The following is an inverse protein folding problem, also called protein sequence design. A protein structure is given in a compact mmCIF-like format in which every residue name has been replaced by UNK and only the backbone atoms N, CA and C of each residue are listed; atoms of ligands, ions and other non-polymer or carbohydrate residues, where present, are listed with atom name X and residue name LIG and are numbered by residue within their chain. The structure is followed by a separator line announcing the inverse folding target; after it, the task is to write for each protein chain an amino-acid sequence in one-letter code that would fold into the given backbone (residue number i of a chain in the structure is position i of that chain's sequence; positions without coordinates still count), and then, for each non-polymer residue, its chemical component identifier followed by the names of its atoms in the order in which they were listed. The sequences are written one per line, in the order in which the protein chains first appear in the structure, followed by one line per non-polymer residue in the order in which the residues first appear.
data_IF_019818123890
#
_entry.id   IF_019818123890
#
_cell.length_a   1.000
_cell.length_b   1.000
_cell.length_c   1.000
_cell.angle_alpha   90.00
_cell.angle_beta   90.00
_cell.angle_gamma   90.00
#
_symmetry.space_group_name_H-M   'P 1'
#
loop_
_entity.id
_entity.type
_entity.pdbx_description
1 polymer ?
#
# COMPACT_ATOMS: atom_id res chain seq x y z
N UNK A 1 3.18 -24.95 7.59
CA UNK A 1 3.78 -25.24 6.24
C UNK A 1 5.00 -24.29 6.37
N UNK A 2 5.79 -23.32 7.31
CA UNK A 2 6.79 -22.72 7.09
C UNK A 2 7.88 -23.55 7.93
N UNK A 3 9.18 -24.34 7.16
CA UNK A 3 9.99 -24.87 6.99
C UNK A 3 10.93 -24.20 8.22
N UNK A 4 11.19 -24.48 9.37
CA UNK A 4 11.88 -23.54 10.66
C UNK A 4 11.95 -22.27 10.84
N UNK A 5 10.91 -21.59 11.32
CA UNK A 5 10.65 -20.37 12.15
C UNK A 5 11.77 -19.49 12.55
N UNK A 6 12.30 -20.22 13.46
CA UNK A 6 13.64 -19.91 14.06
C UNK A 6 15.10 -19.59 13.03
N UNK A 7 14.82 -20.08 12.07
CA UNK A 7 15.89 -20.03 10.91
C UNK A 7 15.69 -18.85 10.03
N UNK A 8 14.08 -18.46 9.95
CA UNK A 8 13.48 -17.07 9.27
C UNK A 8 13.75 -15.91 10.10
N UNK A 9 14.22 -15.55 11.47
CA UNK A 9 14.09 -14.98 12.79
C UNK A 9 15.59 -14.52 12.67
N UNK A 10 16.29 -15.77 12.70
CA UNK A 10 17.82 -15.52 12.35
C UNK A 10 17.95 -14.79 10.53
N UNK A 11 16.96 -14.95 9.61
CA UNK A 11 17.77 -14.57 8.35
C UNK A 11 17.20 -13.13 8.39
N UNK A 12 16.67 -12.60 9.64
CA UNK A 12 16.20 -11.34 9.49
C UNK A 12 17.05 -10.41 10.18
N UNK A 13 17.79 -11.06 10.95
CA UNK A 13 18.91 -10.15 11.93
C UNK A 13 19.39 -8.41 10.93
N UNK A 14 19.84 -8.57 9.99
CA UNK A 14 20.61 -7.17 9.52
C UNK A 14 19.33 -6.20 9.45
N UNK A 15 17.94 -6.10 9.82
CA UNK A 15 16.90 -5.56 9.88
C UNK A 15 17.12 -4.87 11.36
N UNK A 16 17.64 -5.96 12.39
CA UNK A 16 17.35 -5.74 13.82
C UNK A 16 18.20 -4.42 14.32
N UNK A 17 18.00 -3.21 14.18
CA UNK A 17 18.61 -1.84 14.37
C UNK A 17 17.52 -1.08 15.54
N UNK A 18 17.86 -0.98 16.29
CA UNK A 18 17.42 0.63 17.24
C UNK A 18 17.81 2.12 16.68
N UNK A 19 16.96 2.51 16.82
CA UNK A 19 17.21 4.39 16.66
C UNK A 19 16.44 4.74 17.22
N UNK A 20 17.17 6.30 17.45
CA UNK A 20 16.37 7.05 18.68
C UNK A 20 14.59 7.39 17.78
N UNK A 21 13.76 7.13 18.61
CA UNK A 21 12.40 7.58 18.54
C UNK A 21 12.06 9.00 18.02
N UNK A 22 11.40 9.65 16.85
CA UNK A 22 11.05 10.97 16.63
C UNK A 22 10.22 11.90 17.45
N UNK A 23 9.07 10.63 18.39
CA UNK A 23 8.36 10.68 19.01
C UNK A 23 8.54 10.60 20.57
N UNK A 24 8.79 9.26 20.72
CA UNK A 24 8.95 9.15 21.91
C UNK A 24 10.55 9.54 22.55
N UNK A 25 10.15 10.33 23.78
CA UNK A 25 10.99 10.39 24.92
C UNK A 25 11.04 10.02 26.03
N UNK A 26 11.94 9.49 26.91
CA UNK A 26 11.69 8.83 28.39
C UNK A 26 12.86 9.64 28.90
N UNK A 27 13.09 9.23 30.43
CA UNK A 27 13.80 10.02 31.15
C UNK A 27 15.01 9.64 31.10
N UNK A 28 15.89 10.63 31.04
CA UNK A 28 17.64 9.68 31.27
C UNK A 28 17.70 10.14 33.27
N UNK A 29 17.47 9.27 33.89
CA UNK A 29 17.41 9.37 35.34
C UNK A 29 18.61 9.69 35.69
N UNK A 30 19.86 9.51 34.70
CA UNK A 30 20.95 9.53 35.45
C UNK A 30 21.53 10.81 35.10
N UNK A 31 21.38 11.72 33.40
CA UNK A 31 21.48 13.20 33.79
C UNK A 31 20.71 14.27 33.83
N UNK A 32 19.32 13.30 34.76
CA UNK A 32 18.58 14.04 35.80
C UNK A 32 18.91 13.97 37.20
N UNK A 33 19.64 13.04 37.54
CA UNK A 33 20.24 12.75 38.55
C UNK A 33 21.26 13.72 38.97
N UNK A 34 22.42 13.61 37.86
CA UNK A 34 23.52 14.69 38.05
C UNK A 34 23.62 16.16 37.92
N UNK A 35 22.26 16.72 36.92
CA UNK A 35 21.49 18.05 37.28
C UNK A 35 21.14 18.30 38.52
N UNK A 36 20.24 17.41 39.28
CA UNK A 36 19.86 17.59 40.60
C UNK A 36 21.43 18.35 40.96
N UNK A 37 22.54 16.74 41.60
CA UNK A 37 23.60 16.87 42.10
C UNK A 37 24.22 18.18 42.04
N UNK A 38 24.08 18.82 40.91
CA UNK A 38 24.95 19.98 40.17
C UNK A 38 24.14 21.22 40.83
N UNK A 39 22.75 21.56 41.01
CA UNK A 39 22.29 22.41 40.44
C UNK A 39 21.41 22.66 42.29
N UNK A 40 21.13 21.68 42.96
CA UNK A 40 20.81 21.67 44.38
C UNK A 40 19.08 21.27 44.09
N UNK A 41 18.66 20.46 44.78
CA UNK A 41 17.47 20.09 44.66
C UNK A 41 16.05 21.53 44.88
N UNK A 42 16.35 22.38 44.66
CA UNK A 42 15.56 23.64 44.65
C UNK A 42 14.09 23.27 43.83
N UNK A 43 12.84 23.25 44.10
CA UNK A 43 11.88 22.87 43.54
C UNK A 43 11.89 23.63 42.05
N UNK A 44 12.56 25.55 42.19
CA UNK A 44 12.21 25.62 40.61
C UNK A 44 13.16 24.85 39.36
N UNK A 45 14.05 24.38 39.87
CA UNK A 45 15.51 23.71 39.08
C UNK A 45 14.81 22.13 38.48
N UNK A 46 14.05 21.65 39.18
CA UNK A 46 13.95 20.20 38.63
C UNK A 46 13.16 19.91 37.63
N UNK A 47 13.72 20.17 36.93
CA UNK A 47 13.43 19.39 35.48
C UNK A 47 13.96 18.33 34.87
N UNK A 48 13.41 17.09 34.29
CA UNK A 48 14.03 16.31 34.27
C UNK A 48 14.11 15.92 33.23
N UNK A 49 15.69 15.70 32.59
CA UNK A 49 16.14 15.47 31.20
C UNK A 49 16.12 14.25 30.43
N UNK A 50 15.15 14.74 29.52
CA UNK A 50 14.76 13.36 28.64
C UNK A 50 15.49 13.21 27.54
N UNK A 51 15.58 11.92 26.66
CA UNK A 51 16.17 11.49 25.94
C UNK A 51 15.39 10.68 25.02
N UNK A 52 15.38 11.01 23.58
CA UNK A 52 14.68 9.87 22.21
C UNK A 52 14.91 8.80 23.17
N UNK A 53 13.91 8.10 22.90
CA UNK A 53 13.91 6.65 23.60
C UNK A 53 14.10 5.67 22.48
N UNK A 54 15.21 4.50 23.12
CA UNK A 54 15.37 3.84 21.62
C UNK A 54 14.17 2.46 21.02
N UNK A 55 13.73 3.07 19.49
CA UNK A 55 12.83 1.95 19.34
C UNK A 55 13.50 0.86 18.02
N UNK A 56 12.77 -0.13 17.57
CA UNK A 56 13.22 -0.54 16.36
C UNK A 56 12.65 0.47 15.11
N UNK A 57 13.90 0.60 14.46
CA UNK A 57 13.43 1.58 13.00
C UNK A 57 12.53 1.06 12.20
N UNK A 58 12.29 0.07 11.98
CA UNK A 58 11.40 -0.13 11.00
C UNK A 58 9.92 -0.99 11.12
N UNK A 59 8.92 -0.55 10.38
CA UNK A 59 7.52 -1.16 10.71
C UNK A 59 7.26 -1.95 9.29
N UNK A 60 6.79 -2.88 9.53
CA UNK A 60 6.29 -4.43 8.51
C UNK A 60 4.37 -4.07 8.27
N UNK A 61 4.85 -4.14 6.67
CA UNK A 61 2.60 -4.21 6.61
C UNK A 61 2.88 -5.12 5.78
N UNK A 62 2.27 -6.50 6.48
CA UNK A 62 2.06 -7.53 5.71
C UNK A 62 1.15 -7.55 4.97
N UNK A 63 0.55 -7.47 3.53
CA UNK A 63 -0.65 -7.99 2.94
C UNK A 63 -0.29 -9.11 2.48
N UNK A 64 -1.72 -9.78 2.29
CA UNK A 64 -1.74 -11.08 2.34
C UNK A 64 -2.96 -11.18 0.89
N UNK A 65 -2.53 -11.78 -0.28
CA UNK A 65 -3.92 -12.32 -1.40
C UNK A 65 -4.97 -12.61 -0.40
N UNK A 66 -5.72 -12.48 -1.29
CA UNK A 66 -7.30 -13.17 -0.60
C UNK A 66 -8.12 -13.63 -1.57
N UNK A 67 -7.42 -13.65 -2.65
CA UNK A 67 -7.67 -14.56 -3.97
C UNK A 67 -8.13 -15.78 -4.17
N UNK A 68 -8.82 -16.83 -5.04
CA UNK A 68 -9.80 -17.95 -5.14
C UNK A 68 -8.79 -18.99 -5.01
N UNK A 69 -7.05 -18.78 -5.15
CA UNK A 69 -6.50 -20.15 -4.52
C UNK A 69 -5.43 -19.91 -3.68
N UNK A 70 -5.87 -18.56 -2.69
CA UNK A 70 -5.31 -18.62 -1.43
C UNK A 70 -5.72 -19.35 -0.15
N UNK A 71 -6.87 -19.70 -0.09
CA UNK A 71 -7.21 -20.79 1.25
C UNK A 71 -6.06 -21.68 1.37
N UNK A 72 -5.31 -22.89 0.48
CA UNK A 72 -4.70 -23.23 0.95
C UNK A 72 -3.84 -23.08 1.54
N UNK A 73 -2.71 -21.61 1.48
CA UNK A 73 -2.03 -20.96 1.95
C UNK A 73 -2.11 -20.14 3.11
N UNK A 74 -3.69 -20.07 3.44
CA UNK A 74 -3.76 -19.15 4.89
C UNK A 74 -3.29 -20.13 5.69
N UNK A 75 -2.48 -21.11 6.67
CA UNK A 75 -1.65 -21.01 7.34
C UNK A 75 -0.37 -20.89 7.11
N UNK A 76 0.32 -21.03 6.16
CA UNK A 76 1.14 -20.29 5.78
C UNK A 76 1.22 -18.83 5.95
N UNK A 77 0.04 -17.98 5.66
CA UNK A 77 0.16 -16.26 6.05
C UNK A 77 0.10 -16.29 7.52
N UNK A 78 -0.37 -16.98 8.19
CA UNK A 78 -0.68 -16.84 9.47
C UNK A 78 0.96 -17.31 10.57
N UNK A 79 1.19 -18.18 9.70
CA UNK A 79 2.69 -18.60 10.38
C UNK A 79 3.71 -17.59 10.49
N UNK A 80 3.96 -17.27 9.03
CA UNK A 80 4.57 -15.98 8.51
C UNK A 80 4.80 -14.99 9.40
N UNK A 81 3.09 -14.45 9.46
CA UNK A 81 2.85 -13.13 10.17
C UNK A 81 2.92 -13.38 11.96
N UNK A 82 2.95 -14.64 12.53
CA UNK A 82 3.07 -15.12 13.98
C UNK A 82 5.03 -14.78 13.60
N UNK A 83 5.54 -15.67 13.36
CA UNK A 83 7.24 -15.91 13.14
C UNK A 83 7.45 -14.12 13.07
N UNK A 84 7.25 -13.25 12.30
CA UNK A 84 7.57 -12.16 11.85
C UNK A 84 7.42 -11.23 13.31
N UNK A 85 6.30 -10.93 13.55
CA UNK A 85 5.77 -10.90 14.84
C UNK A 85 6.10 -10.87 16.16
N UNK A 86 6.10 -11.97 16.43
CA UNK A 86 7.26 -12.71 17.02
C UNK A 86 8.75 -12.29 17.45
N UNK A 87 9.53 -11.96 16.02
CA UNK A 87 10.60 -11.81 16.33
C UNK A 87 11.57 -10.66 16.70
N UNK A 88 10.58 -9.56 17.18
CA UNK A 88 10.98 -8.44 17.79
C UNK A 88 12.21 -7.98 17.09
N UNK A 89 12.15 -7.57 15.95
CA UNK A 89 12.93 -6.82 14.66
C UNK A 89 12.38 -5.77 14.17
N UNK A 90 10.90 -5.76 13.90
CA UNK A 90 10.11 -4.96 13.64
C UNK A 90 9.30 -3.86 14.53
N UNK A 91 9.24 -2.80 14.70
CA UNK A 91 8.72 -2.13 15.80
C UNK A 91 6.63 -2.29 15.73
N UNK A 92 5.79 -2.67 14.79
CA UNK A 92 4.84 -3.22 14.51
C UNK A 92 4.66 -3.45 13.38
N UNK A 93 4.08 -4.92 13.07
CA UNK A 93 4.01 -5.56 12.16
C UNK A 93 2.09 -5.87 12.20
N UNK A 94 1.86 -5.48 11.04
CA UNK A 94 0.26 -5.04 10.54
C UNK A 94 -0.01 -5.92 9.21
N UNK A 95 -1.36 -6.86 9.51
CA UNK A 95 -2.24 -8.00 8.67
C UNK A 95 -2.99 -7.10 7.85
N UNK A 96 -3.12 -7.13 6.82
CA UNK A 96 -3.98 -6.21 5.48
C UNK A 96 -4.16 -7.12 4.40
N UNK A 97 -5.39 -7.46 4.48
CA UNK A 97 -6.07 -8.35 2.92
C UNK A 97 -5.59 -7.27 1.56
N UNK A 98 -5.58 -7.93 0.64
CA UNK A 98 -5.49 -7.67 -0.99
C UNK A 98 -6.73 -8.54 -1.63
N UNK A 99 -7.81 -7.95 -1.94
CA UNK A 99 -8.43 -8.41 -2.38
C UNK A 99 -8.55 -8.93 -4.19
N UNK A 100 -9.47 -9.71 -4.48
CA UNK A 100 -9.28 -10.19 -5.72
C UNK A 100 -9.38 -8.93 -6.92
N UNK A 101 -10.53 -8.16 -6.55
CA UNK A 101 -10.72 -6.83 -7.02
C UNK A 101 -9.12 -5.72 -6.99
N UNK A 102 -8.58 -6.12 -6.97
CA UNK A 102 -6.66 -5.10 -6.73
C UNK A 102 -6.94 -4.46 -5.83
N UNK A 103 -7.85 -4.46 -4.77
CA UNK A 103 -7.84 -3.25 -3.50
C UNK A 103 -7.37 -4.14 -2.51
N UNK A 104 -6.28 -3.17 -2.08
CA UNK A 104 -5.71 -3.43 -0.68
C UNK A 104 -6.06 -2.00 0.04
N UNK A 105 -7.08 -1.33 0.25
CA UNK A 105 -7.49 -0.11 0.98
C UNK A 105 -7.17 -0.44 2.59
N UNK A 106 -6.73 0.41 3.33
CA UNK A 106 -6.45 0.07 4.54
C UNK A 106 -4.70 -0.39 4.83
N UNK A 107 -3.86 -0.32 3.70
CA UNK A 107 -2.40 -0.08 3.86
C UNK A 107 -1.63 0.96 4.19
N UNK A 108 -1.24 1.39 5.07
CA UNK A 108 -1.08 3.01 5.44
C UNK A 108 0.73 2.77 4.41
N UNK A 109 0.41 4.14 3.96
CA UNK A 109 1.89 4.69 2.95
C UNK A 109 2.43 6.00 4.01
N UNK A 110 2.96 5.48 4.67
CA UNK A 110 4.08 6.70 5.20
C UNK A 110 4.59 7.50 4.81
N UNK A 111 5.74 6.97 4.17
CA UNK A 111 6.87 7.36 3.21
C UNK A 111 8.14 8.32 4.29
N UNK A 112 8.21 7.29 5.29
CA UNK A 112 8.84 7.69 6.59
C UNK A 112 9.91 7.19 6.81
N UNK A 113 10.80 6.48 5.48
CA UNK A 113 11.73 5.76 5.16
C UNK A 113 12.47 4.41 6.57
N UNK A 114 11.15 4.19 6.83
CA UNK A 114 10.69 3.46 8.20
C UNK A 114 10.23 2.65 8.02
N UNK A 115 8.98 2.13 6.70
CA UNK A 115 8.36 1.55 6.70
C UNK A 115 8.68 0.46 5.59
N UNK A 116 8.38 -0.79 5.41
CA UNK A 116 8.81 -1.87 4.44
C UNK A 116 7.18 -2.45 4.23
N UNK A 117 7.03 -2.87 3.16
CA UNK A 117 5.77 -3.73 2.68
C UNK A 117 6.31 -5.35 2.09
N UNK A 118 5.62 -6.48 2.54
CA UNK A 118 5.21 -7.42 1.91
C UNK A 118 4.39 -8.13 1.68
N UNK A 119 4.09 -8.62 0.82
CA UNK A 119 2.93 -9.12 -0.42
C UNK A 119 3.17 -10.25 -0.43
N UNK A 120 2.31 -11.23 0.37
CA UNK A 120 1.73 -12.37 0.16
C UNK A 120 1.01 -13.12 -0.62
N UNK A 121 1.26 -13.79 -1.74
CA UNK A 121 0.99 -14.04 -2.64
C UNK A 121 1.11 -15.06 -3.52
N UNK A 122 0.10 -15.57 -4.30
CA UNK A 122 0.94 -17.11 -5.26
C UNK A 122 0.68 -16.56 -6.48
N UNK A 123 0.16 -15.21 -6.76
CA UNK A 123 0.08 -14.95 -8.05
C UNK A 123 -0.48 -15.08 -9.05
N UNK A 124 -2.09 -16.02 -8.55
CA UNK A 124 -2.84 -16.99 -9.50
C UNK A 124 -4.18 -16.34 -9.98
N UNK A 125 -4.53 -15.06 -8.81
CA UNK A 125 -5.54 -14.55 -8.89
C UNK A 125 -5.71 -13.56 -9.66
N UNK A 126 -7.08 -12.97 -9.57
CA UNK A 126 -7.53 -11.97 -10.72
C UNK A 126 -6.59 -10.28 -11.36
N UNK A 127 -6.22 -9.88 -9.81
CA UNK A 127 -5.95 -9.16 -10.04
C UNK A 127 -4.11 -8.97 -10.35
N UNK A 128 -3.77 -10.56 -10.78
CA UNK A 128 -2.42 -10.45 -10.92
C UNK A 128 -2.66 -10.11 -12.58
N UNK A 129 -3.78 -10.84 -13.39
CA UNK A 129 -3.58 -11.06 -14.99
C UNK A 129 -4.15 -9.32 -15.05
N UNK A 130 -4.23 -9.20 -16.54
CA UNK A 130 -4.55 -7.96 -17.42
C UNK A 130 -6.44 -8.45 -17.05
N UNK A 131 -6.29 -6.57 -16.76
CA UNK A 131 -8.35 -6.13 -16.46
C UNK A 131 -8.09 -5.33 -15.51
N UNK A 132 -9.58 -4.76 -14.87
CA UNK A 132 -9.56 -4.01 -14.30
C UNK A 132 -8.77 -3.85 -12.61
N UNK A 133 -9.08 -5.09 -12.63
CA UNK A 133 -8.75 -5.38 -11.26
C UNK A 133 -7.31 -5.52 -11.02
N UNK A 134 -6.75 -6.24 -12.26
CA UNK A 134 -5.09 -6.25 -12.57
C UNK A 134 -4.28 -4.34 -12.39
N UNK A 135 -5.47 -3.61 -12.82
CA UNK A 135 -4.43 -2.52 -13.37
C UNK A 135 -4.69 -1.59 -11.82
N UNK A 136 -5.70 -1.64 -11.02
CA UNK A 136 -5.41 -1.25 -9.70
C UNK A 136 -4.44 -2.13 -8.74
N UNK A 137 -4.69 -2.94 -8.93
CA UNK A 137 -3.10 -3.78 -8.13
C UNK A 137 -1.78 -3.04 -8.78
N UNK A 138 -1.67 -3.36 -10.02
CA UNK A 138 -0.16 -2.81 -10.39
C UNK A 138 -0.04 -1.43 -9.91
N UNK A 139 -0.86 -0.57 -10.32
CA UNK A 139 -0.95 0.69 -9.73
C UNK A 139 -0.74 0.65 -8.27
N UNK A 140 -1.44 0.03 -7.46
CA UNK A 140 -0.90 0.38 -5.86
C UNK A 140 0.34 -0.09 -5.54
N UNK A 141 0.53 -1.39 -6.26
CA UNK A 141 2.13 -1.75 -6.33
C UNK A 141 2.93 -1.45 -6.64
N UNK A 142 3.10 -0.39 -7.74
CA UNK A 142 3.96 0.77 -8.43
C UNK A 142 3.86 1.93 -7.25
N UNK A 143 2.69 2.51 -6.92
CA UNK A 143 2.66 3.28 -5.93
C UNK A 143 3.61 2.92 -3.97
N UNK A 144 3.43 1.95 -4.11
CA UNK A 144 4.04 1.64 -2.79
C UNK A 144 5.77 1.43 -3.28
N UNK A 145 5.84 0.94 -4.07
CA UNK A 145 7.18 0.70 -4.86
C UNK A 145 8.28 2.10 -5.11
N UNK A 146 7.59 2.91 -5.56
CA UNK A 146 7.83 4.50 -5.41
C UNK A 146 8.10 5.00 -3.77
N UNK A 147 7.72 4.57 -2.91
CA UNK A 147 7.65 5.07 -1.36
C UNK A 147 8.07 4.32 -0.51
N UNK A 148 8.39 3.25 -0.24
CA UNK A 148 8.86 2.20 0.39
C UNK A 148 9.40 0.93 -0.12
N UNK A 149 10.51 0.47 0.62
CA UNK A 149 10.73 -1.16 0.59
C UNK A 149 9.43 -1.79 -0.26
N UNK A 150 9.31 -2.84 -0.95
CA UNK A 150 8.26 -3.83 -1.33
C UNK A 150 8.82 -5.00 -1.94
N UNK A 151 8.51 -5.82 -1.57
CA UNK A 151 8.39 -7.40 -1.98
C UNK A 151 7.23 -8.36 -1.91
N UNK A 152 7.12 -9.28 -2.95
CA UNK A 152 6.61 -10.78 -2.99
C UNK A 152 7.42 -11.62 -2.75
N UNK A 153 6.11 -12.12 -1.42
CA UNK A 153 6.50 -13.66 -1.57
C UNK A 153 5.71 -14.69 -1.44
N UNK A 154 6.55 -15.49 -2.38
CA UNK A 154 5.57 -16.24 -3.25
C UNK A 154 5.37 -17.80 -2.33
N UNK A 155 4.76 -18.14 -2.31
CA UNK A 155 4.79 -19.58 -1.48
C UNK A 155 4.68 -20.37 -2.43
N UNK A 156 4.64 -20.71 -3.77
CA UNK A 156 5.24 -21.50 -5.08
C UNK A 156 6.71 -21.36 -5.21
N UNK A 157 7.02 -22.52 -5.02
CA UNK A 157 8.79 -22.72 -5.31
C UNK A 157 9.39 -22.11 -6.14
N UNK A 158 10.51 -21.41 -6.63
CA UNK A 158 10.65 -20.63 -7.70
C UNK A 158 10.85 -21.09 -9.13
N UNK A 159 11.15 -22.47 -9.05
CA UNK A 159 10.82 -23.46 -10.42
C UNK A 159 10.00 -22.73 -11.03
N UNK A 160 8.74 -22.96 -10.15
CA UNK A 160 7.01 -22.47 -11.24
C UNK A 160 6.59 -20.98 -11.13
N UNK A 161 7.45 -20.13 -10.56
CA UNK A 161 7.35 -18.80 -10.98
C UNK A 161 7.00 -18.37 -12.20
N UNK A 162 7.76 -18.48 -12.87
CA UNK A 162 7.74 -18.70 -14.95
C UNK A 162 6.08 -19.03 -15.32
N UNK A 163 5.27 -19.73 -14.65
CA UNK A 163 4.24 -20.37 -14.77
C UNK A 163 3.09 -19.03 -14.36
N UNK A 164 3.68 -18.36 -13.47
CA UNK A 164 2.10 -17.43 -12.81
C UNK A 164 2.37 -16.43 -13.53
N UNK A 165 1.08 -15.18 -13.05
CA UNK A 165 1.23 -14.10 -13.42
C UNK A 165 2.19 -12.77 -13.28
N UNK A 166 2.79 -12.70 -12.17
CA UNK A 166 4.25 -12.34 -11.83
C UNK A 166 5.26 -13.16 -11.96
N UNK A 167 5.80 -13.65 -13.32
CA UNK A 167 7.15 -14.17 -13.42
C UNK A 167 7.90 -13.30 -12.79
N UNK A 168 8.91 -14.21 -12.18
CA UNK A 168 10.39 -13.55 -11.44
C UNK A 168 11.54 -14.08 -12.38
N UNK A 169 12.08 -13.60 -12.14
CA UNK A 169 13.94 -14.23 -12.56
C UNK A 169 15.25 -14.54 -11.96
N UNK A 170 15.97 -14.76 -11.81
CA UNK A 170 17.45 -14.99 -10.86
C UNK A 170 18.00 -13.90 -11.17
N UNK A 171 18.87 -13.01 -9.90
CA UNK A 171 19.45 -12.38 -10.68
C UNK A 171 20.52 -11.90 -9.48
N UNK A 172 21.08 -10.49 -9.41
CA UNK A 172 21.38 -9.40 -8.53
C UNK A 172 20.78 -7.99 -8.24
N UNK A 173 20.30 -7.96 -7.07
CA UNK A 173 20.05 -6.78 -6.41
C UNK A 173 20.96 -6.07 -5.72
N UNK A 174 20.92 -4.39 -6.28
CA UNK A 174 21.27 -3.61 -5.57
C UNK A 174 21.02 -2.25 -4.69
N UNK A 175 20.90 -2.28 -3.56
CA UNK A 175 19.73 -0.66 -3.32
C UNK A 175 20.81 0.30 -2.91
N UNK A 176 20.32 1.45 -3.57
CA UNK A 176 21.26 2.74 -3.46
C UNK A 176 21.21 3.54 -1.42
N UNK A 177 20.51 2.76 -0.54
CA UNK A 177 20.43 3.44 0.49
C UNK A 177 18.98 2.30 1.34
N UNK A 178 19.85 2.72 2.70
CA UNK A 178 19.05 2.05 3.70
C UNK A 178 17.65 1.72 3.12
N UNK A 179 16.95 0.83 3.02
CA UNK A 179 15.66 1.22 3.22
C UNK A 179 14.98 1.98 2.06
N UNK A 180 15.99 1.74 0.96
CA UNK A 180 15.47 2.76 -0.06
C UNK A 180 14.20 1.89 -0.97
N UNK A 181 13.41 2.55 -1.73
CA UNK A 181 12.30 2.25 -2.23
C UNK A 181 12.33 1.43 -3.30
N UNK A 182 11.72 0.28 -3.50
CA UNK A 182 11.86 -0.37 -4.81
C UNK A 182 11.76 -0.38 -6.02
N UNK A 183 11.26 0.71 -6.00
CA UNK A 183 11.53 1.80 -7.70
C UNK A 183 13.38 2.00 -8.11
N UNK A 184 13.37 2.32 -6.46
CA UNK A 184 15.35 2.77 -7.24
C UNK A 184 16.04 1.73 -6.83
N UNK A 185 15.96 0.30 -6.70
CA UNK A 185 16.68 -0.67 -6.91
C UNK A 185 16.79 -1.17 -8.48
N UNK A 186 18.46 -1.75 -8.61
CA UNK A 186 18.94 -1.70 -9.47
C UNK A 186 18.59 -3.52 -9.79
N UNK A 187 17.84 -4.21 -10.76
CA UNK A 187 18.50 -5.37 -11.04
C UNK A 187 19.40 -6.03 -12.05
N UNK A 188 20.18 -6.62 -12.11
CA UNK A 188 20.93 -7.16 -13.21
C UNK A 188 20.24 -9.33 -13.31
N UNK A 189 19.84 -9.36 -14.08
CA UNK A 189 18.73 -10.96 -14.43
C UNK A 189 20.31 -11.90 -14.91
N UNK A 190 20.18 -13.20 -14.10
CA UNK A 190 22.15 -13.78 -14.29
C UNK A 190 21.68 -14.18 -16.06
N UNK A 191 20.86 -14.47 -16.71
CA UNK A 191 20.25 -14.67 -18.15
C UNK A 191 19.76 -13.44 -18.42
N UNK A 192 20.58 -12.14 -19.29
CA UNK A 192 20.44 -11.34 -20.02
C UNK A 192 19.57 -11.17 -20.69
N UNK A 193 18.29 -11.05 -20.44
CA UNK A 193 17.07 -9.96 -21.23
C UNK A 193 16.74 -8.79 -20.54
N UNK A 194 16.40 -7.72 -22.49
CA UNK A 194 16.49 -6.59 -21.82
C UNK A 194 14.97 -6.22 -20.80
N UNK A 195 15.53 -5.21 -19.98
CA UNK A 195 14.33 -4.53 -18.99
C UNK A 195 13.20 -3.88 -19.53
N UNK A 196 12.00 -4.43 -19.43
CA UNK A 196 10.83 -3.91 -20.12
C UNK A 196 11.01 -2.51 -19.69
N UNK A 197 10.32 -1.54 -20.53
CA UNK A 197 10.26 -0.34 -20.83
C UNK A 197 9.57 0.29 -19.33
N UNK A 198 10.38 0.73 -18.40
CA UNK A 198 9.48 2.44 -17.43
C UNK A 198 9.03 0.58 -16.57
N UNK A 199 9.35 -0.54 -16.48
CA UNK A 199 9.21 -1.34 -15.40
C UNK A 199 10.15 -0.86 -14.40
N UNK A 200 9.28 -1.47 -13.23
CA UNK A 200 10.12 -1.32 -12.12
C UNK A 200 10.46 -2.68 -11.70
N UNK A 201 11.78 -2.70 -10.76
CA UNK A 201 11.84 -4.00 -10.24
C UNK A 201 11.38 -4.45 -8.68
N UNK A 202 10.86 -5.77 -8.84
CA UNK A 202 10.36 -5.90 -7.66
C UNK A 202 10.64 -7.40 -6.98
N UNK A 203 11.73 -7.29 -5.77
CA UNK A 203 12.07 -8.52 -5.42
C UNK A 203 10.83 -9.69 -5.18
N UNK A 204 11.24 -10.76 -5.47
CA UNK A 204 10.03 -11.97 -5.15
C UNK A 204 11.35 -12.95 -4.58
N UNK A 205 10.53 -13.44 -3.20
CA UNK A 205 10.97 -14.10 -2.48
C UNK A 205 10.23 -15.43 -2.26
N UNK A 206 10.43 -16.49 -1.86
CA UNK A 206 10.33 -17.81 -1.20
C UNK A 206 9.72 -17.80 0.24
N UNK A 207 9.22 -17.96 1.03
CA UNK A 207 9.19 -18.20 2.28
C UNK A 207 10.23 -19.27 2.99
N UNK A 208 10.96 -18.49 2.57
CA UNK A 208 12.61 -19.37 3.16
C UNK A 208 13.52 -18.58 3.38
N UNK A 209 14.12 -18.90 4.73
CA UNK A 209 15.28 -17.92 5.47
C UNK A 209 16.76 -17.41 4.46
N UNK A 210 17.02 -18.36 3.69
CA UNK A 210 17.54 -18.05 2.50
C UNK A 210 17.61 -16.57 1.68
N UNK A 211 16.38 -17.05 1.29
CA UNK A 211 15.48 -16.22 0.66
C UNK A 211 15.35 -14.31 1.29
N UNK A 212 15.15 -14.72 2.37
CA UNK A 212 14.68 -13.50 3.74
C UNK A 212 15.97 -12.96 4.46
N UNK A 213 17.00 -13.84 3.76
CA UNK A 213 18.60 -13.10 4.67
C UNK A 213 18.82 -12.03 3.76
N UNK A 214 18.73 -13.08 2.60
CA UNK A 214 19.07 -11.95 1.07
C UNK A 214 18.38 -10.40 0.99
N UNK A 215 17.28 -10.48 1.37
CA UNK A 215 16.06 -9.24 1.31
C UNK A 215 16.42 -8.99 2.19
N UNK A 216 16.88 -8.90 3.44
CA UNK A 216 17.25 -8.27 4.53
C UNK A 216 18.17 -7.75 4.73
N UNK A 217 19.29 -8.71 4.04
CA UNK A 217 20.46 -7.81 3.52
C UNK A 217 20.75 -6.46 2.33
N UNK A 218 19.87 -6.52 1.59
CA UNK A 218 19.20 -5.65 0.61
C UNK A 218 18.67 -4.59 1.22
N UNK A 219 18.03 -4.57 1.92
CA UNK A 219 16.86 -3.37 2.69
C UNK A 219 18.20 -2.74 3.59
N UNK A 220 19.01 -3.70 4.69
CA UNK A 220 19.49 -2.97 5.58
C UNK A 220 20.68 -2.18 4.89
N UNK A 221 21.11 -2.66 4.04
CA UNK A 221 22.80 -2.33 2.96
C UNK A 221 22.81 -1.00 2.38
N UNK A 222 23.36 -0.24 2.92
CA UNK A 222 23.89 1.38 2.21
C UNK A 222 25.14 0.85 1.62
N UNK A 223 25.90 0.00 1.59
CA UNK A 223 27.36 -0.26 0.72
C UNK A 223 27.07 -0.71 -0.82
N UNK A 224 26.37 -0.80 -1.66
CA UNK A 224 25.96 -1.10 -2.96
C UNK A 224 26.38 -2.38 -2.91
N UNK A 225 26.27 -3.03 -2.41
CA UNK A 225 26.74 -4.86 -2.16
C UNK A 225 25.49 -5.43 -3.54
N UNK A 226 26.13 -6.33 -4.21
CA UNK A 226 25.19 -6.83 -5.09
C UNK A 226 24.87 -8.08 -4.57
N UNK A 227 23.61 -8.59 -4.22
CA UNK A 227 22.62 -9.62 -3.42
C UNK A 227 21.53 -10.47 -4.35
N UNK A 228 22.70 -11.85 -3.93
CA UNK A 228 21.38 -12.53 -4.96
C UNK A 228 19.99 -12.53 -4.36
N UNK A 229 19.36 -12.94 -5.55
CA UNK A 229 17.99 -12.80 -5.34
C UNK A 229 17.40 -12.82 -6.74
N UNK A 230 15.56 -12.91 -6.77
CA UNK A 230 14.54 -12.67 -7.97
C UNK A 230 14.19 -11.46 -7.78
N UNK A 231 13.45 -11.22 -8.79
CA UNK A 231 12.92 -9.71 -9.33
C UNK A 231 11.44 -10.17 -9.99
N UNK A 232 10.50 -9.70 -9.74
CA UNK A 232 9.83 -9.65 -10.99
C UNK A 232 9.42 -8.22 -12.04
N UNK A 233 9.44 -7.84 -12.96
CA UNK A 233 8.92 -6.74 -13.73
C UNK A 233 7.58 -6.05 -13.45
N UNK A 234 7.47 -4.87 -12.38
CA UNK A 234 5.72 -4.43 -12.48
C UNK A 234 6.44 -3.60 -13.94
N UNK A 235 5.20 -3.80 -14.83
CA UNK A 235 4.86 -2.96 -15.85
C UNK A 235 4.44 -1.35 -15.44
N UNK A 236 4.16 -0.53 -16.23
CA UNK A 236 3.47 0.66 -16.13
C UNK A 236 1.82 0.41 -16.78
N UNK A 237 1.30 1.19 -15.51
CA UNK A 237 -0.15 0.96 -16.00
C UNK A 237 -0.74 2.09 -16.49
N UNK A 238 -1.61 2.02 -17.27
CA UNK A 238 -2.43 2.81 -17.80
C UNK A 238 -2.98 4.17 -16.59
N UNK A 239 -2.62 4.93 -16.80
CA UNK A 239 -3.75 6.23 -16.18
C UNK A 239 -4.68 6.00 -16.17
N UNK A 240 -5.69 6.23 -14.90
CA UNK A 240 -6.94 5.50 -14.78
C UNK A 240 -8.37 6.91 -15.75
N UNK A 241 -8.72 6.27 -16.22
CA UNK A 241 -9.59 7.41 -17.65
C UNK A 241 -10.38 8.02 -16.27
N UNK A 242 -10.05 9.27 -16.65
CA UNK A 242 -10.45 10.34 -15.41
C UNK A 242 -11.97 9.97 -15.74
N UNK A 243 -11.87 10.50 -14.59
CA UNK A 243 -13.36 10.35 -13.52
C UNK A 243 -14.24 11.21 -14.02
N UNK A 244 -15.68 11.10 -14.79
CA UNK A 244 -16.14 12.11 -15.61
C UNK A 244 -16.50 13.30 -14.30
N UNK A 245 -16.47 14.30 -14.59
CA UNK A 245 -16.10 15.32 -13.59
C UNK A 245 -17.58 15.05 -12.99
N UNK A 246 -17.46 15.70 -11.42
CA UNK A 246 -19.23 15.30 -11.12
C UNK A 246 -20.20 16.54 -11.64
N UNK A 247 -21.25 15.98 -12.52
CA UNK A 247 -21.79 16.91 -13.36
C UNK A 247 -23.13 17.64 -12.18
N UNK A 248 -22.18 18.99 -12.21
CA UNK A 248 -22.85 19.69 -11.30
C UNK A 248 -24.49 19.79 -10.98
N UNK A 249 -25.25 19.41 -10.17
CA UNK A 249 -26.19 19.71 -10.12
C UNK A 249 -26.80 20.73 -10.92
N UNK A 250 -27.91 20.49 -12.11
CA UNK A 250 -28.93 21.39 -12.81
C UNK A 250 -28.88 22.17 -11.86
N UNK A 251 -29.29 23.90 -12.17
CA UNK A 251 -29.87 24.72 -10.82
C UNK A 251 -31.35 24.31 -11.13
N UNK A 252 -32.64 24.30 -10.57
CA UNK A 252 -33.45 23.65 -10.69
C UNK A 252 -34.02 24.64 -11.91
N UNK A 253 -35.06 24.58 -12.16
CA UNK A 253 -35.51 25.64 -13.17
C UNK A 253 -36.80 26.44 -12.31
N UNK A 254 -36.47 27.54 -11.82
CA UNK A 254 -37.31 28.42 -11.51
C UNK A 254 -38.57 28.52 -11.72
N UNK A 255 -39.92 27.81 -11.94
CA UNK A 255 -41.05 28.09 -11.70
C UNK A 255 -41.26 29.91 -11.68
N UNK A 256 -41.48 30.96 -12.83
CA UNK A 256 -41.79 31.94 -12.35
C UNK A 256 -43.55 31.53 -11.85
N UNK A 257 -43.96 31.74 -10.95
CA UNK A 257 -45.39 31.92 -10.09
C UNK A 257 -45.50 33.04 -10.33
N UNK A 258 -46.41 33.53 -11.16
CA UNK A 258 -46.92 34.72 -11.56
C UNK A 258 -47.63 35.32 -10.24
N UNK A 259 -47.46 36.02 -10.05
CA UNK A 259 -48.19 37.00 -8.40
C UNK A 259 -49.04 37.46 -9.24
N UNK A 260 -50.40 37.18 -8.80
CA UNK A 260 -51.89 38.23 -9.70
C UNK A 260 -51.46 39.39 -9.29
N UNK A 261 -51.21 40.06 -10.23
CA UNK A 261 -51.84 41.56 -10.51
C UNK A 261 -53.47 41.44 -10.97
N UNK A 262 -54.30 41.94 -10.75
CA UNK A 262 -55.90 42.22 -10.75
C UNK A 262 -55.65 43.16 -11.50
N UNK A 263 -56.44 43.34 -12.53
CA UNK A 263 -57.14 44.70 -13.37
C UNK A 263 -58.65 44.95 -12.70
N UNK A 264 -59.09 45.95 -13.16
CA UNK A 264 -60.42 46.53 -12.30
C UNK A 264 -61.98 46.55 -13.83
N UNK A 265 -63.15 45.58 -13.00
CA UNK A 265 -63.84 45.58 -13.17
C UNK A 265 -64.61 46.81 -14.84
N UNK A 266 -64.88 46.58 -15.52
CA UNK A 266 -66.01 47.15 -16.32
C UNK A 266 -67.20 45.84 -16.92
N UNK A 267 -68.21 46.21 -17.27
CA UNK A 267 -69.47 45.63 -17.30
C UNK A 267 -69.58 45.09 -19.51
N UNK A 268 -70.59 44.11 -18.98
CA UNK A 268 -71.14 43.33 -20.14
C UNK A 268 -71.67 44.09 -21.48
N UNK A 269 -71.53 43.36 -23.03
CA UNK A 269 -72.69 43.65 -23.41
C UNK A 269 -72.19 42.29 -24.57
N UNK A 270 -73.65 41.98 -25.05
CA UNK A 270 -74.32 41.11 -25.87
C UNK A 270 -73.64 40.11 -26.85
N UNK A 271 -73.95 38.57 -26.67
CA UNK A 271 -74.34 37.35 -27.72
C UNK A 271 -74.59 37.76 -29.02
N UNK A 272 -74.84 36.82 -30.05
CA UNK A 272 -74.73 35.76 -30.11
C UNK A 272 -73.91 35.22 -31.42
N UNK A 273 -73.34 33.77 -31.90
CA UNK A 273 -72.95 33.46 -32.89
C UNK A 273 -72.51 31.93 -33.57
N UNK A 274 -73.30 31.29 -33.53
CA UNK A 274 -73.62 30.19 -33.92
C UNK A 274 -72.72 29.26 -34.75
N UNK A 275 -72.28 28.27 -34.43
CA UNK A 275 -72.73 27.01 -35.02
C UNK A 275 -71.26 26.60 -35.65
N UNK A 276 -70.95 24.87 -35.95
CA UNK A 276 -71.54 23.74 -36.48
C UNK A 276 -70.97 22.83 -36.57
N UNK A 277 -70.84 21.48 -36.07
CA UNK A 277 -70.22 20.09 -36.50
C UNK A 277 -69.00 19.90 -37.15
N UNK A 278 -68.85 19.09 -36.73
CA UNK A 278 -68.60 17.61 -36.93
C UNK A 278 -67.95 16.25 -36.42
N UNK A 279 -68.05 15.60 -35.89
CA UNK A 279 -66.88 14.11 -35.59
C UNK A 279 -67.41 13.30 -36.91
N UNK A 280 -67.01 11.68 -37.38
CA UNK A 280 -67.32 10.66 -36.62
C UNK A 280 -66.75 10.07 -36.22
N UNK A 281 -66.86 9.03 -35.41
CA UNK A 281 -66.43 8.36 -34.54
C UNK A 281 -65.64 6.75 -35.88
N UNK A 282 -65.17 6.02 -35.58
CA UNK A 282 -64.79 4.55 -34.91
C UNK A 282 -65.44 3.52 -35.39
N UNK A 283 -65.22 2.07 -35.87
CA UNK A 283 -64.41 1.72 -34.49
C UNK A 283 -62.72 1.29 -34.80
#
# INVERSE_FOLDING_TARGET
MLPHPLALQRALRPLKRKVPSPHLRVLDERATADRIARLGARPDVWFPVLRPARDRWLRLNLVHDTGPTMPVWRPLVSELHAALAQSGIFRTVTLHPATPDGRARQVPVLDDGRTVTLVISDCMGPQWRPGEAGNRWYRTLRHWAHRMPLAVVQPLPEHLWPTTALPAEPGLLTSPSTAAPSATLSFTPYDPAPAPDRALPVPVLEPGAPWLAHWAALVADPGGARTPGAAAWLPPVPAPPAEPAPTSPRPPRRSWCCASVRPPHRKPSASPGTSRWRSPRSP
#
